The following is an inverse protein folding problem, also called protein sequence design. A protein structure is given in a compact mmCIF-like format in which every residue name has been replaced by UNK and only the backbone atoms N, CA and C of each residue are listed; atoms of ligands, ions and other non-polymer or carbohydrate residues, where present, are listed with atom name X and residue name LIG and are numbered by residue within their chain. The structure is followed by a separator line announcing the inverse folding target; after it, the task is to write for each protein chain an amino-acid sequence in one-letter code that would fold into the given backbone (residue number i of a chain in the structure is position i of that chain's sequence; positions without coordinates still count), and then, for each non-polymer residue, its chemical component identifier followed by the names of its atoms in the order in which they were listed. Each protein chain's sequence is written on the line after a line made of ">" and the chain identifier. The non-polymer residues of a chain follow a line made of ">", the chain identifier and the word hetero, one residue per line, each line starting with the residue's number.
data_IF_584827703060
#
_entry.id   IF_584827703060
#
_cell.length_a   1.000
_cell.length_b   1.000
_cell.length_c   1.000
_cell.angle_alpha   90.00
_cell.angle_beta   90.00
_cell.angle_gamma   90.00
#
_symmetry.space_group_name_H-M   'P 1'
#
loop_
_entity.id
_entity.type
_entity.pdbx_description
1 polymer ?
#
# COMPACT_ATOMS: atom_id res chain seq x y z
N UNK A 1 -0.69 -0.74 19.34
CA UNK A 1 -1.26 0.57 19.81
C UNK A 1 -0.18 1.17 20.15
N UNK A 2 -0.54 2.00 19.61
CA UNK A 2 0.75 3.76 20.13
C UNK A 2 -0.10 4.93 21.12
N UNK A 3 0.94 5.40 21.83
CA UNK A 3 0.30 6.87 22.67
C UNK A 3 0.50 7.99 21.77
N UNK A 4 0.27 8.69 21.55
CA UNK A 4 0.66 10.09 21.19
C UNK A 4 0.10 11.31 22.41
N UNK A 5 1.22 12.18 22.33
CA UNK A 5 0.65 13.27 23.59
C UNK A 5 0.54 14.63 22.44
N UNK A 6 -0.66 15.21 22.39
CA UNK A 6 -0.90 16.78 22.12
C UNK A 6 -1.64 17.49 23.03
N UNK A 7 -0.24 18.52 23.00
CA UNK A 7 -0.87 19.95 23.81
C UNK A 7 -1.47 19.44 25.61
N UNK A 8 0.04 18.31 25.87
CA UNK A 8 -0.53 17.78 27.20
C UNK A 8 -1.71 16.06 27.39
N UNK A 9 -2.51 16.55 26.49
CA UNK A 9 -3.38 15.07 26.19
C UNK A 9 -2.73 14.57 25.28
N UNK A 10 -3.03 13.06 26.23
CA UNK A 10 -2.09 11.51 25.75
C UNK A 10 -3.63 11.42 24.82
N UNK A 11 -3.34 10.50 23.68
CA UNK A 11 -4.67 9.74 22.86
C UNK A 11 -3.97 8.49 22.47
N UNK A 12 -4.77 7.61 22.34
CA UNK A 12 -4.52 6.54 22.04
C UNK A 12 -4.62 5.54 20.94
N UNK A 13 -3.86 5.45 19.70
CA UNK A 13 -3.98 5.40 18.32
C UNK A 13 -3.90 3.64 18.41
N UNK A 14 -4.90 2.88 18.08
CA UNK A 14 -5.29 1.32 18.16
C UNK A 14 -5.71 1.25 16.66
N UNK A 15 -5.36 0.28 15.91
CA UNK A 15 -5.89 -0.11 14.57
C UNK A 15 -6.05 -1.60 14.53
N UNK A 16 -7.07 -1.85 15.55
CA UNK A 16 -8.11 -3.41 15.54
C UNK A 16 -9.37 -2.96 14.65
N UNK A 17 -10.14 -4.00 15.26
CA UNK A 17 -11.38 -4.42 14.24
C UNK A 17 -12.42 -2.73 14.16
N UNK A 18 -12.46 -2.34 14.95
CA UNK A 18 -12.88 -0.91 14.80
C UNK A 18 -12.48 0.46 13.68
N UNK A 19 -11.06 0.09 13.75
CA UNK A 19 -10.53 0.45 12.06
C UNK A 19 -10.29 -0.18 11.36
N UNK A 20 -10.69 -1.19 11.37
CA UNK A 20 -10.88 -2.39 10.21
C UNK A 20 -12.07 -1.63 9.66
N UNK A 21 -12.90 -1.44 10.27
CA UNK A 21 -14.55 -0.94 9.90
C UNK A 21 -14.39 0.22 8.87
N UNK A 22 -13.51 1.37 9.03
CA UNK A 22 -13.32 2.80 8.27
C UNK A 22 -13.11 2.03 6.65
N UNK A 23 -14.03 1.66 6.01
CA UNK A 23 -14.22 1.12 4.79
C UNK A 23 -12.97 2.05 3.45
N UNK A 24 -12.96 3.51 3.56
CA UNK A 24 -12.26 4.60 2.62
C UNK A 24 -10.74 4.78 3.64
N UNK A 25 -10.42 4.16 4.74
CA UNK A 25 -8.85 4.05 4.81
C UNK A 25 -8.36 2.56 4.08
N UNK A 26 -8.92 1.56 4.60
CA UNK A 26 -8.88 0.17 4.22
C UNK A 26 -8.51 0.52 2.48
N UNK A 27 -9.52 1.11 1.68
CA UNK A 27 -9.41 0.82 0.08
C UNK A 27 -7.94 1.99 0.39
N UNK A 28 -8.28 2.85 0.69
CA UNK A 28 -6.49 3.69 0.88
C UNK A 28 -5.30 2.83 1.05
N UNK A 29 -5.39 1.89 2.18
CA UNK A 29 -4.08 1.24 2.27
C UNK A 29 -3.93 0.06 1.27
N UNK A 30 -4.81 -0.14 1.46
CA UNK A 30 -4.81 -1.00 0.02
C UNK A 30 -4.17 -1.03 -1.25
N UNK A 31 -4.64 0.19 -1.64
CA UNK A 31 -4.33 0.92 -2.99
C UNK A 31 -2.38 1.23 -2.57
N UNK A 32 -2.22 1.97 -1.68
CA UNK A 32 -0.72 1.78 -1.37
C UNK A 32 0.01 0.63 -0.69
N UNK A 33 -0.58 -0.67 -0.62
CA UNK A 33 0.08 -1.74 -0.36
C UNK A 33 0.30 -2.88 -1.69
N UNK A 34 -0.42 -2.97 -2.48
CA UNK A 34 -1.09 -3.02 -3.68
C UNK A 34 0.08 -2.70 -5.00
N UNK A 35 0.63 -1.35 -4.73
CA UNK A 35 1.05 -0.80 -6.05
C UNK A 35 0.23 -0.37 -7.14
N UNK A 36 -1.04 -0.17 -7.05
CA UNK A 36 -2.38 -0.24 -7.45
C UNK A 36 -1.56 0.99 -8.70
N UNK A 37 -1.71 2.29 -7.64
CA UNK A 37 -1.23 3.70 -8.55
C UNK A 37 -0.21 3.22 -9.73
N UNK A 38 1.13 2.38 -9.48
CA UNK A 38 1.80 2.55 -10.58
C UNK A 38 1.31 1.87 -11.66
N UNK A 39 0.62 0.51 -11.12
CA UNK A 39 -0.66 -0.52 -12.55
C UNK A 39 -1.08 0.26 -13.17
N UNK A 40 -1.82 1.69 -12.78
CA UNK A 40 -2.71 2.16 -13.54
C UNK A 40 -2.21 3.34 -14.10
N UNK A 41 -1.07 3.32 -14.14
CA UNK A 41 -0.30 4.10 -14.67
C UNK A 41 0.41 3.78 -16.28
N UNK A 42 0.41 2.46 -15.55
CA UNK A 42 1.50 1.67 -16.53
C UNK A 42 0.29 1.19 -17.71
N UNK A 43 -0.93 0.67 -17.36
CA UNK A 43 -2.37 0.42 -18.11
C UNK A 43 -2.72 1.49 -19.34
N UNK A 44 -1.97 2.77 -18.77
CA UNK A 44 -2.36 4.62 -19.58
C UNK A 44 -1.36 4.43 -20.40
N UNK A 45 -1.05 3.51 -21.10
CA UNK A 45 0.24 3.18 -21.87
C UNK A 45 1.60 3.94 -21.47
N UNK A 46 1.92 4.69 -20.28
CA UNK A 46 2.85 5.17 -19.80
C UNK A 46 4.30 4.09 -19.97
N UNK A 47 5.29 3.92 -20.42
CA UNK A 47 6.61 3.51 -20.46
C UNK A 47 6.61 2.99 -18.57
N UNK A 48 7.59 2.35 -18.48
CA UNK A 48 8.06 1.92 -16.66
C UNK A 48 8.24 2.93 -15.97
N UNK A 49 9.13 4.00 -16.48
CA UNK A 49 9.96 4.60 -15.76
C UNK A 49 8.38 6.19 -15.56
N UNK A 50 8.26 6.16 -16.50
CA UNK A 50 6.92 7.48 -16.39
C UNK A 50 5.50 6.68 -15.29
N UNK A 51 5.72 5.42 -15.35
CA UNK A 51 4.26 4.89 -14.51
C UNK A 51 4.54 5.25 -13.23
N UNK A 52 6.24 4.46 -13.24
CA UNK A 52 6.61 4.56 -11.51
C UNK A 52 6.72 6.02 -10.92
N UNK A 53 7.45 7.46 -11.46
CA UNK A 53 7.24 8.49 -11.34
C UNK A 53 5.56 8.92 -11.06
N UNK A 54 4.67 9.28 -11.88
CA UNK A 54 3.59 9.01 -12.13
C UNK A 54 2.74 8.29 -10.33
N UNK A 55 2.59 6.81 -10.23
CA UNK A 55 2.12 6.51 -9.38
C UNK A 55 2.94 6.48 -8.15
N UNK A 56 4.51 6.92 -7.87
CA UNK A 56 4.45 7.57 -6.87
C UNK A 56 4.09 9.02 -6.53
N UNK A 57 3.94 9.67 -6.98
CA UNK A 57 3.03 11.55 -7.39
C UNK A 57 1.78 11.36 -6.48
N UNK A 58 1.05 10.26 -7.28
CA UNK A 58 -0.05 9.56 -6.68
C UNK A 58 -0.13 9.67 -5.26
N UNK A 59 0.89 8.37 -4.81
CA UNK A 59 0.91 7.61 -3.20
C UNK A 59 1.22 9.31 -2.97
N UNK A 60 1.85 9.89 -2.74
CA UNK A 60 2.14 11.16 -2.29
C UNK A 60 0.87 12.18 -1.79
N UNK A 61 0.25 12.23 -3.04
CA UNK A 61 -0.68 12.78 -2.99
C UNK A 61 -1.57 12.42 -2.09
N UNK A 62 -1.83 11.04 -1.94
CA UNK A 62 -3.15 10.52 -1.14
C UNK A 62 -2.44 10.21 0.41
N UNK A 63 -1.44 10.21 0.76
CA UNK A 63 -0.70 9.94 2.43
C UNK A 63 -1.68 11.17 3.14
N UNK A 64 -1.86 12.58 2.97
CA UNK A 64 -2.78 13.55 3.69
C UNK A 64 -3.60 12.90 4.07
N UNK A 65 -4.49 12.37 3.50
CA UNK A 65 -5.98 11.90 3.35
C UNK A 65 -5.89 10.23 4.04
N UNK A 66 -5.00 9.91 3.87
CA UNK A 66 -4.63 8.50 4.90
C UNK A 66 -4.50 8.81 6.33
N UNK A 67 -3.37 10.36 6.57
CA UNK A 67 -2.74 10.23 8.08
C UNK A 67 -4.37 10.69 8.49
N UNK A 68 -5.22 11.51 7.94
CA UNK A 68 -6.89 12.01 8.37
C UNK A 68 -7.14 10.62 9.10
N UNK A 69 -7.52 10.00 8.22
CA UNK A 69 -8.86 8.45 7.96
C UNK A 69 -8.02 7.63 9.46
N UNK A 70 -6.56 7.40 9.42
CA UNK A 70 -5.72 6.78 10.60
C UNK A 70 -5.52 7.28 11.66
N UNK A 71 -5.78 8.52 12.21
CA UNK A 71 -5.68 9.38 13.16
C UNK A 71 -7.24 8.93 13.57
N UNK A 72 -8.26 9.72 12.65
CA UNK A 72 -9.73 8.95 13.25
C UNK A 72 -9.78 8.16 13.75
N UNK A 73 -10.02 6.69 12.60
CA UNK A 73 -9.68 5.60 12.67
C UNK A 73 -9.11 4.83 14.11
N UNK A 74 -8.17 5.24 14.36
CA UNK A 74 -6.93 4.41 15.42
C UNK A 74 -7.70 5.29 16.74
N UNK A 75 -8.70 6.49 17.19
CA UNK A 75 -8.78 7.39 18.07
C UNK A 75 -10.61 6.51 18.50
N UNK A 76 -10.56 5.15 17.74
CA UNK A 76 -12.64 5.30 17.96
C UNK A 76 -12.50 4.30 18.97
N UNK A 77 -11.74 3.51 19.26
CA UNK A 77 -11.78 2.63 20.61
C UNK A 77 -11.41 3.55 22.03
N UNK A 78 -10.28 4.39 21.91
CA UNK A 78 -10.00 4.77 23.10
C UNK A 78 -10.85 6.03 23.57
N UNK A 79 -10.33 7.30 22.27
CA UNK A 79 -10.39 8.75 22.12
C UNK A 79 -11.88 8.90 21.26
N UNK A 80 -12.59 8.10 21.59
CA UNK A 80 -13.68 8.81 19.69
C UNK A 80 -13.71 10.00 19.84
N UNK A 81 -13.40 10.28 18.24
CA UNK A 81 -13.56 11.58 17.92
C UNK A 81 -13.61 11.75 16.67
N UNK A 82 -14.28 13.09 16.09
CA UNK A 82 -15.39 13.55 14.64
C UNK A 82 -13.77 13.62 14.03
N UNK A 83 -13.71 12.95 12.61
CA UNK A 83 -12.98 13.26 11.39
C UNK A 83 -12.50 14.68 11.64
N UNK A 84 -13.06 15.44 11.36
CA UNK A 84 -12.65 17.02 11.79
C UNK A 84 -11.83 17.09 13.33
N UNK A 85 -11.93 16.59 13.87
CA UNK A 85 -11.88 16.44 15.47
C UNK A 85 -10.07 15.80 14.82
N UNK A 86 -10.22 14.76 14.26
CA UNK A 86 -8.83 14.34 14.24
C UNK A 86 -8.13 14.41 13.10
N UNK A 87 -8.39 15.54 12.48
CA UNK A 87 -7.59 16.46 11.48
C UNK A 87 -7.08 17.42 12.31
N UNK A 88 -7.88 17.79 13.22
CA UNK A 88 -7.47 19.06 13.98
C UNK A 88 -5.99 18.44 14.61
N UNK A 89 -6.56 17.42 15.51
CA UNK A 89 -5.49 16.70 16.34
C UNK A 89 -3.97 16.61 15.50
N UNK A 90 -4.00 15.71 14.41
CA UNK A 90 -3.31 15.47 13.77
C UNK A 90 -2.25 16.90 12.97
N UNK A 91 -2.72 18.01 12.68
CA UNK A 91 -2.40 18.96 12.51
C UNK A 91 -1.65 19.80 13.60
N UNK A 92 -1.98 19.88 15.08
CA UNK A 92 -1.56 19.93 16.37
C UNK A 92 -0.46 18.92 16.28
N UNK A 93 -0.29 17.99 16.30
CA UNK A 93 0.61 16.69 16.68
C UNK A 93 1.91 17.01 15.71
N UNK A 94 1.55 17.51 14.36
CA UNK A 94 2.27 17.43 13.59
C UNK A 94 3.35 18.77 13.47
N UNK A 95 2.56 20.34 13.80
CA UNK A 95 2.94 21.10 14.52
C UNK A 95 4.01 21.00 15.98
N UNK A 96 3.40 20.00 16.35
CA UNK A 96 4.48 19.90 18.20
C UNK A 96 5.67 19.07 17.43
N UNK A 97 5.54 18.03 16.89
CA UNK A 97 6.53 17.31 16.64
C UNK A 97 7.17 17.86 15.45
N UNK A 98 7.24 18.66 14.87
CA UNK A 98 7.99 19.06 13.84
C UNK A 98 7.65 17.95 12.12
N UNK A 99 6.46 17.27 12.28
CA UNK A 99 6.61 16.42 11.34
C UNK A 99 5.97 16.69 10.18
N UNK A 100 6.42 15.98 9.11
CA UNK A 100 5.21 16.11 7.63
C UNK A 100 4.09 14.73 7.71
N UNK A 101 3.76 14.71 6.56
CA UNK A 101 2.72 13.82 6.43
C UNK A 101 3.26 12.48 6.42
N UNK A 102 4.65 12.21 5.81
CA UNK A 102 5.06 11.70 5.61
C UNK A 102 6.22 10.83 6.29
N UNK A 103 6.36 11.75 7.26
CA UNK A 103 7.34 10.70 8.46
C UNK A 103 6.11 10.20 9.69
N UNK A 104 5.04 11.38 9.57
CA UNK A 104 3.64 10.59 10.63
C UNK A 104 2.83 9.23 9.66
N UNK A 105 3.57 9.18 9.08
CA UNK A 105 2.92 7.86 8.02
C UNK A 105 3.53 6.76 8.33
N UNK A 106 4.84 6.71 7.93
CA UNK A 106 6.29 6.15 8.11
C UNK A 106 6.39 5.64 9.54
N UNK A 107 6.27 6.40 10.53
CA UNK A 107 7.42 6.30 12.04
C UNK A 107 5.77 6.03 12.66
N UNK A 108 4.44 6.45 12.72
CA UNK A 108 3.40 6.21 13.59
C UNK A 108 2.15 5.59 13.20
N UNK A 109 2.05 5.82 11.62
CA UNK A 109 0.39 4.96 11.20
C UNK A 109 0.93 3.65 10.59
N UNK A 110 2.16 3.48 9.99
CA UNK A 110 2.29 2.29 9.09
C UNK A 110 2.55 0.93 10.10
N UNK A 111 3.78 1.68 11.07
CA UNK A 111 3.97 0.44 11.86
C UNK A 111 2.65 0.32 13.23
N UNK A 112 2.44 0.98 13.38
CA UNK A 112 1.45 0.78 14.62
C UNK A 112 0.24 -0.31 14.04
N UNK A 113 -0.36 0.03 12.65
CA UNK A 113 -1.48 -0.66 12.09
C UNK A 113 -0.52 -2.05 11.77
N UNK A 114 1.07 -2.56 11.96
CA UNK A 114 1.30 -3.42 11.77
C UNK A 114 1.47 -4.51 12.66
N UNK A 115 1.71 -3.50 13.80
CA UNK A 115 1.92 -4.08 15.05
C UNK A 115 0.49 -4.91 15.62
N UNK A 116 -0.56 -3.70 15.31
CA UNK A 116 -2.20 -3.81 15.94
C UNK A 116 -2.80 -5.08 14.82
N UNK A 117 -2.31 -5.59 13.98
CA UNK A 117 -2.47 -6.70 13.01
C UNK A 117 -3.78 -6.20 12.15
N UNK A 118 -3.52 -4.64 11.54
CA UNK A 118 -4.85 -4.36 10.70
C UNK A 118 -5.15 -4.72 9.19
N UNK A 119 -3.91 -4.87 8.77
CA UNK A 119 -3.81 -5.64 7.58
C UNK A 119 -3.91 -6.77 7.55
N UNK A 120 -4.32 -7.71 8.36
CA UNK A 120 -5.01 -9.24 8.55
C UNK A 120 -6.37 -8.86 8.80
N UNK A 121 -6.90 -8.32 9.82
CA UNK A 121 -8.59 -8.13 10.27
C UNK A 121 -9.12 -7.42 8.85
N UNK A 122 -8.57 -6.35 8.00
CA UNK A 122 -9.10 -5.67 7.21
C UNK A 122 -8.84 -6.89 5.84
N UNK A 123 -8.22 -7.66 5.72
CA UNK A 123 -8.21 -8.69 4.75
C UNK A 123 -6.94 -8.04 3.70
N UNK A 124 -6.76 -7.24 3.61
CA UNK A 124 -5.25 -6.73 2.59
C UNK A 124 -4.59 -7.55 2.55
N UNK A 125 -3.69 -8.26 3.54
CA UNK A 125 -2.72 -9.05 3.02
C UNK A 125 -3.22 -10.36 2.35
N UNK A 126 -3.99 -11.17 2.58
CA UNK A 126 -4.81 -11.68 1.81
C UNK A 126 -4.92 -11.59 0.64
N UNK A 127 -5.46 -10.18 0.26
CA UNK A 127 -6.04 -9.51 -1.33
C UNK A 127 -4.82 -9.58 -2.22
N UNK A 128 -3.55 -8.88 -1.21
CA UNK A 128 -2.33 -8.22 -2.13
C UNK A 128 -1.61 -9.54 -2.42
N UNK A 129 -2.00 -10.53 -1.46
CA UNK A 129 -1.10 -12.37 -1.90
C UNK A 129 -2.29 -13.02 -3.29
N UNK A 130 -3.08 -12.72 -3.09
CA UNK A 130 -4.00 -13.45 -4.49
C UNK A 130 -3.49 -12.87 -5.20
N UNK A 131 -3.28 -11.15 -5.35
CA UNK A 131 -3.40 -10.34 -6.37
C UNK A 131 -2.19 -10.63 -7.02
N UNK A 132 -0.71 -11.43 -6.26
CA UNK A 132 0.32 -11.52 -6.61
C UNK A 132 0.75 -12.56 -7.64
N UNK A 133 -0.21 -13.55 -6.57
CA UNK A 133 -0.07 -15.07 -7.57
C UNK A 133 -0.82 -14.89 -8.44
N UNK A 134 -1.98 -14.39 -8.99
CA UNK A 134 -2.90 -14.12 -10.26
C UNK A 134 -1.37 -13.72 -11.42
N UNK A 135 -0.83 -12.75 -10.73
CA UNK A 135 0.51 -11.64 -11.32
C UNK A 135 1.19 -13.03 -11.86
N UNK A 136 1.98 -13.65 -11.35
CA UNK A 136 2.89 -14.51 -11.74
C UNK A 136 2.24 -15.84 -12.24
N UNK A 137 1.07 -16.22 -12.11
CA UNK A 137 0.71 -17.20 -12.82
C UNK A 137 0.82 -16.54 -14.66
N UNK A 138 0.22 -15.22 -14.92
CA UNK A 138 -0.07 -14.80 -16.25
C UNK A 138 0.72 -14.60 -16.57
N UNK A 139 2.18 -14.45 -15.95
CA UNK A 139 3.32 -14.03 -16.36
C UNK A 139 4.02 -15.45 -16.61
N UNK A 140 4.03 -16.25 -16.07
CA UNK A 140 4.28 -18.15 -16.62
C UNK A 140 3.49 -18.42 -18.20
N UNK A 141 2.07 -17.77 -18.05
CA UNK A 141 1.82 -18.54 -19.23
C UNK A 141 1.95 -17.90 -20.25
N UNK A 142 2.97 -16.19 -20.10
CA UNK A 142 2.62 -15.71 -21.43
C UNK A 142 4.65 -15.78 -21.75
N UNK A 143 5.12 -16.89 -21.35
CA UNK A 143 6.50 -17.40 -21.56
C UNK A 143 6.00 -18.31 -22.38
N UNK A 144 6.41 -18.78 -23.97
CA UNK A 144 6.52 -19.10 -25.11
C UNK A 144 7.23 -20.95 -24.51
N UNK A 145 6.62 -22.10 -24.64
CA UNK A 145 7.28 -22.85 -24.59
C UNK A 145 8.14 -23.37 -25.96
N UNK A 146 9.40 -22.94 -25.62
CA UNK A 146 10.26 -22.40 -27.21
C UNK A 146 10.87 -24.24 -26.79
N UNK A 147 10.08 -25.55 -27.27
CA UNK A 147 10.84 -26.89 -27.43
C UNK A 147 12.02 -26.31 -28.03
N UNK A 148 13.22 -27.18 -27.63
CA UNK A 148 14.44 -27.63 -28.58
C UNK A 148 14.38 -28.00 -30.13
N UNK A 149 14.65 -26.97 -31.19
CA UNK A 149 14.73 -27.42 -32.18
C UNK A 149 15.42 -28.32 -32.78
N UNK A 150 15.48 -30.13 -32.91
CA UNK A 150 16.55 -30.95 -33.11
C UNK A 150 16.77 -30.55 -34.39
N UNK A 151 17.88 -30.04 -34.57
CA UNK A 151 18.82 -29.90 -35.62
C UNK A 151 19.53 -30.74 -36.23
N UNK A 152 18.81 -31.67 -37.08
CA UNK A 152 19.03 -32.63 -38.01
C UNK A 152 20.40 -32.47 -38.93
N UNK A 153 21.18 -32.94 -38.97
CA UNK A 153 22.72 -32.50 -39.54
C UNK A 153 22.35 -33.58 -40.89
N UNK A 154 21.92 -33.07 -42.43
CA UNK A 154 22.25 -33.50 -43.49
C UNK A 154 23.18 -34.09 -43.55
N UNK A 155 23.54 -35.21 -43.48
CA UNK A 155 25.51 -35.73 -44.19
C UNK A 155 24.87 -35.54 -45.88
N UNK A 156 25.38 -34.44 -46.56
CA UNK A 156 25.44 -34.96 -48.10
C UNK A 156 27.19 -35.99 -48.33
N UNK A 157 26.20 -37.23 -48.81
CA UNK A 157 27.71 -38.41 -49.11
C UNK A 157 27.74 -37.28 -50.60
N UNK A 158 29.31 -37.62 -50.70
CA UNK A 158 29.95 -37.16 -51.89
C UNK A 158 30.09 -38.37 -52.80
N UNK A 159 29.84 -38.36 -53.90
CA UNK A 159 30.07 -39.79 -54.95
C UNK A 159 30.69 -39.53 -56.14
N UNK A 160 31.75 -39.15 -56.30
CA UNK A 160 32.45 -39.37 -57.93
C UNK A 160 31.74 -37.95 -58.78
#
# INVERSE_FOLDING_TARGET
>A
MKTITVNGKEYKLEFDFAAAEVGELVQKMFEMKSGLYIARSAQAGNNVGVAVLDGTGEMLATVPRICVLAFYAGCLENNPVSEDEARTLLKKYMKQEKKSFRDVYNEIIYPCMEDDGFFVTSGIDKMVDSMNQAMENAEQEQTPNVAPQDHKKSSKASTK
#
